data_IF_406364714630
#
_entry.id   IF_406364714630
#
_cell.length_a   1.000
_cell.length_b   1.000
_cell.length_c   1.000
_cell.angle_alpha   90.00
_cell.angle_beta   90.00
_cell.angle_gamma   90.00
#
_symmetry.space_group_name_H-M   'P 1'
#
loop_
_entity.id
_entity.type
_entity.pdbx_description
1 polymer ?
#
# COMPACT_ATOMS: atom_id res chain seq x y z
N UNK A 1 -3.87 -8.39 23.12
CA UNK A 1 -5.11 -8.44 21.06
C UNK A 1 -4.00 -9.48 20.79
N UNK A 2 -3.95 -10.42 20.08
CA UNK A 2 -3.42 -11.53 19.20
C UNK A 2 -3.46 -10.65 17.72
N UNK A 3 -2.47 -10.50 17.43
CA UNK A 3 -2.16 -9.76 15.87
C UNK A 3 -3.09 -9.47 15.15
N UNK A 4 -3.75 -11.04 14.71
CA UNK A 4 -5.32 -11.38 14.16
C UNK A 4 -6.06 -10.75 13.48
N UNK A 5 -6.31 -9.91 15.30
CA UNK A 5 -7.47 -9.14 15.35
C UNK A 5 -7.57 -8.04 14.65
N UNK A 6 -6.18 -7.39 14.83
CA UNK A 6 -6.12 -6.02 13.52
C UNK A 6 -6.11 -6.38 12.72
N UNK A 7 -5.97 -7.05 11.73
CA UNK A 7 -6.40 -7.58 10.52
C UNK A 7 -7.82 -8.15 10.34
N UNK A 8 -8.16 -8.66 10.77
CA UNK A 8 -9.57 -8.78 10.74
C UNK A 8 -10.80 -7.53 10.85
N UNK A 9 -10.21 -6.93 11.81
CA UNK A 9 -11.10 -5.24 11.95
C UNK A 9 -10.43 -4.38 10.94
N UNK A 10 -9.70 -4.75 10.05
CA UNK A 10 -8.79 -3.01 9.51
C UNK A 10 -8.90 -3.73 7.90
N UNK A 11 -9.99 -4.18 7.37
CA UNK A 11 -9.60 -4.28 6.47
C UNK A 11 -9.30 -3.45 4.81
N UNK A 12 -8.21 -3.83 3.67
CA UNK A 12 -8.04 -2.84 2.88
C UNK A 12 -9.04 -2.37 2.24
N UNK A 13 -8.89 -1.31 1.37
CA UNK A 13 -10.19 -0.67 0.66
C UNK A 13 -9.79 -0.59 -0.73
N UNK A 14 -10.59 -1.94 -1.26
CA UNK A 14 -10.70 -2.40 -2.39
C UNK A 14 -11.08 -1.32 -3.89
N UNK A 15 -11.04 0.28 -3.14
CA UNK A 15 -10.93 1.41 -4.07
C UNK A 15 -9.43 0.94 -4.66
N UNK A 16 -8.24 0.84 -4.07
CA UNK A 16 -7.26 1.47 -3.87
C UNK A 16 -6.68 0.06 -4.43
N UNK A 17 -7.02 -0.31 -5.54
CA UNK A 17 -6.58 -1.86 -6.15
C UNK A 17 -4.99 -2.21 -6.71
N UNK A 18 -4.46 -0.64 -6.74
CA UNK A 18 -3.12 -0.82 -6.70
C UNK A 18 -2.36 0.30 -6.72
N UNK A 19 -1.20 0.48 -5.80
CA UNK A 19 -0.30 1.60 -4.89
C UNK A 19 -1.40 2.12 -4.15
N UNK A 20 -1.15 2.50 -2.47
CA UNK A 20 -1.77 3.45 -2.17
C UNK A 20 -2.29 2.38 -1.09
N UNK A 21 -2.47 1.42 -1.11
CA UNK A 21 -3.27 0.20 -0.56
C UNK A 21 -2.67 0.25 1.39
N UNK A 22 -0.98 0.21 1.28
CA UNK A 22 -0.39 -0.31 1.96
C UNK A 22 -0.16 1.39 2.82
N UNK A 23 -0.40 2.28 1.94
CA UNK A 23 -0.55 3.60 2.87
C UNK A 23 -2.07 4.13 3.87
N UNK A 24 -2.82 3.32 2.72
CA UNK A 24 -4.55 3.46 3.63
C UNK A 24 -4.33 2.70 4.92
N UNK A 25 -3.64 1.24 4.66
CA UNK A 25 -4.13 0.64 5.62
C UNK A 25 -2.82 0.38 7.10
N UNK A 26 -2.05 1.72 6.69
CA UNK A 26 -0.85 1.60 7.74
C UNK A 26 -1.36 2.92 8.33
N UNK A 27 -1.76 4.10 7.65
CA UNK A 27 -2.36 4.95 8.01
C UNK A 27 -4.05 4.79 9.12
N UNK A 28 -4.59 4.00 8.67
CA UNK A 28 -6.04 3.60 9.19
C UNK A 28 -5.40 2.81 10.50
N UNK A 29 -4.25 2.11 10.18
CA UNK A 29 -3.98 1.01 12.35
C UNK A 29 -3.49 2.23 13.06
N UNK A 30 -2.76 2.99 12.38
CA UNK A 30 -1.96 4.20 13.24
C UNK A 30 -3.36 5.21 14.11
N UNK A 31 -4.08 5.86 13.48
CA UNK A 31 -5.49 6.41 13.67
C UNK A 31 -6.37 5.43 14.50
N UNK A 32 -6.22 3.77 14.51
CA UNK A 32 -7.16 2.89 15.62
C UNK A 32 -6.22 3.09 16.84
N UNK A 33 -5.11 3.94 17.05
CA UNK A 33 -3.86 4.19 18.05
C UNK A 33 -3.48 2.99 18.53
N UNK A 34 -2.96 1.56 17.06
CA UNK A 34 -1.58 0.51 16.97
C UNK A 34 -0.61 1.45 16.72
N UNK A 35 0.56 1.05 17.67
CA UNK A 35 1.85 1.42 17.12
C UNK A 35 2.46 0.62 15.87
N UNK A 36 2.76 1.42 15.02
CA UNK A 36 3.27 1.03 14.41
C UNK A 36 5.25 1.04 14.19
N UNK A 37 6.04 0.06 14.42
CA UNK A 37 7.55 -0.20 14.45
C UNK A 37 8.00 -0.53 13.33
N UNK A 38 8.93 0.72 13.01
CA UNK A 38 10.26 0.46 11.93
C UNK A 38 11.23 -0.28 12.90
N UNK A 39 11.25 -1.63 11.77
CA UNK A 39 13.03 -1.93 13.11
C UNK A 39 14.06 -1.92 11.54
N UNK A 40 14.64 -0.70 12.02
CA UNK A 40 16.17 -0.58 11.14
C UNK A 40 16.99 -1.61 11.05
N UNK A 41 17.37 -2.31 11.61
CA UNK A 41 18.45 -3.24 11.74
C UNK A 41 18.36 -4.73 11.16
N UNK A 42 16.58 -4.69 10.95
CA UNK A 42 16.16 -5.80 10.13
C UNK A 42 16.00 -5.25 8.52
N UNK A 43 16.95 -6.21 7.93
CA UNK A 43 16.64 -6.12 6.45
C UNK A 43 16.30 -7.39 6.02
N UNK A 44 15.38 -7.23 5.52
CA UNK A 44 14.31 -8.32 4.07
C UNK A 44 15.20 -7.77 2.49
N UNK A 45 15.45 -9.11 1.96
CA UNK A 45 16.26 -9.08 0.51
C UNK A 45 14.64 -9.24 -0.36
N UNK A 46 13.99 -8.74 -0.88
CA UNK A 46 13.42 -8.37 -1.76
C UNK A 46 13.47 -8.52 -3.67
N UNK A 47 13.77 -9.74 -3.83
CA UNK A 47 14.19 -9.98 -5.27
C UNK A 47 12.94 -9.45 -5.99
N UNK A 48 13.02 -8.20 -6.69
CA UNK A 48 12.68 -7.95 -8.07
C UNK A 48 13.00 -8.90 -8.82
N UNK A 49 11.59 -9.49 -9.44
CA UNK A 49 12.21 -10.21 -10.99
C UNK A 49 12.29 -9.02 -11.80
N UNK A 50 13.17 -10.09 -13.11
CA UNK A 50 12.90 -9.01 -13.83
C UNK A 50 11.92 -9.26 -14.59
N UNK A 51 11.77 -7.32 -15.29
CA UNK A 51 10.66 -7.46 -15.88
C UNK A 51 11.13 -7.23 -17.37
N UNK A 52 9.67 -7.95 -18.23
CA UNK A 52 10.14 -7.73 -20.00
C UNK A 52 10.14 -6.37 -19.82
N UNK A 53 10.14 -5.97 -20.98
CA UNK A 53 10.09 -4.23 -21.45
C UNK A 53 8.55 -4.02 -21.78
N UNK A 54 7.38 -5.20 -21.59
CA UNK A 54 6.13 -4.91 -21.69
C UNK A 54 5.88 -4.68 -20.60
N UNK A 55 6.06 -5.55 -19.12
CA UNK A 55 5.77 -5.15 -17.79
C UNK A 55 6.72 -4.01 -17.48
N UNK A 56 7.74 -3.92 -17.49
CA UNK A 56 7.96 -2.34 -17.53
C UNK A 56 7.12 -1.18 -17.96
N UNK A 57 6.77 -1.38 -19.40
CA UNK A 57 5.66 -0.40 -20.20
C UNK A 57 4.27 -0.81 -19.23
N UNK A 58 4.12 -1.54 -18.94
CA UNK A 58 2.66 -1.72 -18.15
C UNK A 58 2.87 -1.14 -16.56
N UNK A 59 3.88 -0.87 -15.64
CA UNK A 59 3.95 -0.09 -14.70
C UNK A 59 4.33 1.04 -14.88
N UNK A 60 5.04 1.38 -15.73
CA UNK A 60 5.31 2.87 -16.60
C UNK A 60 4.28 3.84 -17.21
N UNK A 61 3.32 2.75 -17.63
CA UNK A 61 2.38 3.87 -18.42
C UNK A 61 1.19 4.75 -18.08
N UNK A 62 1.11 5.36 -18.90
CA UNK A 62 -0.24 6.78 -18.29
C UNK A 62 -1.21 6.16 -17.69
N UNK A 63 -1.32 5.09 -17.75
CA UNK A 63 -2.99 4.39 -16.76
C UNK A 63 -2.17 4.02 -15.55
N UNK A 64 -0.92 3.44 -15.44
CA UNK A 64 -0.54 3.27 -14.06
C UNK A 64 -0.26 4.52 -13.55
N UNK A 65 0.08 5.83 -13.82
CA UNK A 65 0.23 6.98 -13.35
C UNK A 65 -0.95 7.84 -13.29
N UNK A 66 -2.33 7.68 -14.01
CA UNK A 66 -3.19 8.00 -13.95
C UNK A 66 -3.67 7.36 -12.30
N UNK A 67 -4.18 5.74 -12.23
CA UNK A 67 -4.33 5.25 -11.11
C UNK A 67 -3.46 5.73 -9.86
N UNK A 68 -2.31 5.97 -10.30
CA UNK A 68 -1.59 6.76 -8.52
C UNK A 68 -1.97 8.03 -8.28
N UNK A 69 -2.19 8.89 -9.39
CA UNK A 69 -2.67 10.08 -9.16
C UNK A 69 -4.15 9.91 -8.46
N UNK A 70 -4.84 9.19 -9.01
CA UNK A 70 -6.99 8.58 -8.24
C UNK A 70 -6.85 8.38 -7.19
N UNK A 71 -5.80 7.20 -7.18
CA UNK A 71 -5.80 7.07 -5.47
C UNK A 71 -5.21 7.74 -4.83
N UNK A 72 -4.14 8.55 -5.09
CA UNK A 72 -3.45 10.08 -4.05
C UNK A 72 -5.01 10.98 -3.73
N UNK A 73 -5.42 11.08 -4.70
CA UNK A 73 -6.54 12.15 -4.54
C UNK A 73 -7.83 11.32 -3.52
N UNK A 74 -8.38 10.18 -3.56
CA UNK A 74 -8.82 9.19 -3.18
C UNK A 74 -8.69 9.43 -1.48
N UNK A 75 -6.95 8.98 -0.99
CA UNK A 75 -6.55 8.98 0.21
C UNK A 75 -6.71 10.30 1.08
N UNK A 76 -6.57 11.61 0.04
CA UNK A 76 -6.66 12.33 0.99
C UNK A 76 -8.12 13.15 0.51
N UNK A 77 -8.71 12.75 0.10
CA UNK A 77 -10.43 12.96 -0.03
C UNK A 77 -10.88 12.09 1.35
N UNK A 78 -10.97 10.89 2.05
CA UNK A 78 -10.90 10.40 2.84
C UNK A 78 -10.36 10.55 3.96
N UNK A 79 -9.19 11.53 4.14
CA UNK A 79 -8.63 11.76 5.85
C UNK A 79 -8.25 12.97 5.62
#
# INVERSE_FOLDING_TARGET
MAPAYIFKTNLFDEQLDFVYEDLDFSYRIHRAGYPIIVLRDLKIYHMERDKTKLEEARVGNVYSAYRKAKHRMLFVQKY
#
